data_IF_663454151120
#
_entry.id   IF_663454151120
#
_cell.length_a   1.000
_cell.length_b   1.000
_cell.length_c   1.000
_cell.angle_alpha   90.00
_cell.angle_beta   90.00
_cell.angle_gamma   90.00
#
_symmetry.space_group_name_H-M   'P 1'
#
loop_
_entity.id
_entity.type
_entity.pdbx_description
1 polymer ?
#
# COMPACT_ATOMS: atom_id res chain seq x y z
N UNK A 1 -0.76 -11.45 -2.66
CA UNK A 1 -2.05 -11.57 -2.38
C UNK A 1 -2.53 -10.17 -3.15
N UNK A 2 -4.02 -10.59 -4.19
CA UNK A 2 -4.03 -9.28 -4.71
C UNK A 2 -5.88 -9.13 -4.47
N UNK A 3 -6.30 -8.00 -3.87
CA UNK A 3 -7.57 -7.63 -3.45
C UNK A 3 -8.62 -6.57 -4.75
N UNK A 4 -9.40 -7.07 -4.58
CA UNK A 4 -10.47 -5.71 -5.12
C UNK A 4 -10.76 -4.66 -4.08
N UNK A 5 -10.81 -3.70 -4.37
CA UNK A 5 -10.43 -2.29 -3.11
C UNK A 5 -11.95 -1.52 -3.81
N UNK A 6 -12.73 -2.31 -4.68
CA UNK A 6 -14.19 -1.81 -5.31
C UNK A 6 -13.60 -0.66 -6.36
N UNK A 7 -14.86 0.51 -5.75
CA UNK A 7 -14.80 1.49 -6.34
C UNK A 7 -15.72 2.93 -5.39
N UNK A 8 -17.03 3.35 -6.02
CA UNK A 8 -17.32 4.42 -4.75
C UNK A 8 -18.50 3.36 -3.76
N UNK A 9 -18.85 3.85 -2.50
CA UNK A 9 -19.57 3.11 -2.19
C UNK A 9 -21.25 3.58 -2.16
N UNK A 10 -21.88 2.24 -2.45
CA UNK A 10 -23.14 2.34 -2.90
C UNK A 10 -24.09 2.69 -1.55
N UNK A 11 -23.54 2.90 -0.58
CA UNK A 11 -24.34 3.24 0.69
C UNK A 11 -24.40 4.71 0.54
N UNK A 12 -25.78 5.38 -0.24
CA UNK A 12 -25.12 7.08 0.02
C UNK A 12 -24.92 7.66 1.63
N UNK A 13 -25.52 6.58 2.22
CA UNK A 13 -25.04 7.59 4.16
C UNK A 13 -23.71 7.38 4.21
N UNK A 14 -22.88 6.79 3.82
CA UNK A 14 -21.65 6.46 4.06
C UNK A 14 -20.72 7.85 2.66
N UNK A 15 -21.23 7.27 1.78
CA UNK A 15 -20.53 7.97 0.99
C UNK A 15 -19.19 7.60 0.60
N UNK A 16 -18.10 8.30 -0.49
CA UNK A 16 -16.80 8.17 -0.67
C UNK A 16 -16.40 6.45 -0.94
N UNK A 17 -14.95 5.96 -0.89
CA UNK A 17 -15.05 4.97 -1.53
C UNK A 17 -15.77 3.58 -0.63
N UNK A 18 -15.87 2.39 -0.98
CA UNK A 18 -15.87 1.09 -0.74
C UNK A 18 -14.93 0.62 0.14
N UNK A 19 -15.66 -0.05 1.17
CA UNK A 19 -14.37 -0.50 2.26
C UNK A 19 -13.65 -2.14 1.60
N UNK A 20 -13.13 -3.00 2.33
CA UNK A 20 -12.91 -4.50 1.33
C UNK A 20 -14.14 -5.22 2.49
N UNK A 21 -15.05 -5.95 1.46
CA UNK A 21 -15.81 -6.89 2.93
C UNK A 21 -15.25 -7.96 3.61
N UNK A 22 -15.74 -8.37 4.59
CA UNK A 22 -15.37 -9.45 5.26
C UNK A 22 -15.45 -10.87 4.53
N UNK A 23 -16.08 -11.11 3.20
CA UNK A 23 -15.41 -12.33 2.55
C UNK A 23 -14.16 -12.49 1.78
N UNK A 24 -13.72 -10.81 1.49
CA UNK A 24 -12.08 -11.18 1.22
C UNK A 24 -11.57 -11.15 2.03
N UNK A 25 -12.23 -10.53 3.59
CA UNK A 25 -11.19 -10.31 4.76
C UNK A 25 -10.57 -12.35 5.33
N UNK A 26 -12.15 -12.96 5.30
CA UNK A 26 -12.52 -14.57 5.08
C UNK A 26 -11.80 -15.11 4.32
N UNK A 27 -11.53 -14.85 3.10
CA UNK A 27 -10.61 -15.41 2.34
C UNK A 27 -9.05 -15.32 2.47
N UNK A 28 -9.03 -14.53 2.61
CA UNK A 28 -7.01 -14.05 3.35
C UNK A 28 -7.18 -14.29 4.58
N UNK A 29 -7.29 -14.55 5.46
CA UNK A 29 -7.67 -15.59 6.54
C UNK A 29 -7.30 -16.51 6.32
N UNK A 30 -8.07 -17.54 5.15
CA UNK A 30 -8.10 -19.10 4.98
C UNK A 30 -6.95 -18.93 4.23
N UNK A 31 -6.58 -18.52 3.25
CA UNK A 31 -5.29 -18.63 2.11
C UNK A 31 -3.79 -18.30 2.99
N UNK A 32 -3.89 -17.42 4.25
CA UNK A 32 -3.17 -17.25 5.03
C UNK A 32 -2.61 -18.58 5.70
N UNK A 33 -3.41 -19.80 6.29
CA UNK A 33 -3.08 -20.56 6.80
C UNK A 33 -2.66 -21.28 6.38
N UNK A 34 -3.30 -21.33 4.86
CA UNK A 34 -3.09 -22.71 3.67
C UNK A 34 -1.18 -22.77 3.91
N UNK A 35 -0.97 -20.78 3.41
CA UNK A 35 0.10 -20.58 2.85
C UNK A 35 0.95 -19.63 3.54
N UNK A 36 1.56 -19.83 4.73
CA UNK A 36 2.19 -18.84 6.03
C UNK A 36 3.22 -19.10 5.64
N UNK A 37 3.80 -17.88 4.52
CA UNK A 37 4.94 -17.11 4.40
C UNK A 37 4.63 -15.78 4.21
N UNK A 38 5.70 -15.07 3.97
CA UNK A 38 5.94 -13.52 4.07
C UNK A 38 5.76 -13.29 2.39
N UNK A 39 4.69 -12.55 2.97
CA UNK A 39 3.74 -11.99 1.63
C UNK A 39 3.40 -10.48 1.58
N UNK A 40 3.18 -10.11 0.46
CA UNK A 40 2.45 -8.67 0.17
C UNK A 40 1.23 -8.54 -0.32
N UNK A 41 0.76 -7.73 -0.02
CA UNK A 41 -1.07 -7.33 -0.18
C UNK A 41 -1.02 -6.29 -1.49
N UNK A 42 -1.33 -6.27 -2.61
CA UNK A 42 -1.90 -5.52 -3.36
C UNK A 42 -3.09 -5.40 -3.62
N UNK A 43 -3.16 -3.92 -3.63
CA UNK A 43 -5.20 -3.35 -4.01
C UNK A 43 -5.17 -2.30 -4.26
N UNK A 44 -6.37 -1.38 -4.95
CA UNK A 44 -5.88 -0.04 -5.87
C UNK A 44 -6.38 1.27 -4.91
N UNK A 45 -7.11 0.92 -4.25
CA UNK A 45 -7.59 2.04 -2.59
C UNK A 45 -6.83 2.23 -1.82
N UNK A 46 -6.46 2.78 -0.95
CA UNK A 46 -5.81 2.61 0.31
C UNK A 46 -6.40 2.48 1.03
N UNK A 47 -5.86 1.42 2.16
CA UNK A 47 -6.67 1.52 3.36
C UNK A 47 -6.49 2.60 4.42
N UNK A 48 -6.80 2.89 5.05
CA UNK A 48 -7.07 4.22 6.28
C UNK A 48 -6.23 4.34 6.76
N UNK A 49 -5.61 3.35 7.03
CA UNK A 49 -4.06 2.91 8.00
C UNK A 49 -2.53 4.13 7.63
N UNK A 50 -2.95 4.41 6.07
CA UNK A 50 -1.88 4.98 5.63
C UNK A 50 -1.76 6.23 6.18
N UNK A 51 -2.95 6.79 6.52
CA UNK A 51 -2.77 8.11 7.34
C UNK A 51 -2.02 7.78 8.56
N UNK A 52 -1.97 7.15 9.36
CA UNK A 52 -1.12 6.20 10.69
C UNK A 52 0.43 6.21 9.97
N UNK A 53 0.89 5.77 8.94
CA UNK A 53 2.07 5.54 8.44
C UNK A 53 2.82 6.69 8.57
N UNK A 54 1.78 8.13 7.84
CA UNK A 54 2.84 9.44 7.82
C UNK A 54 2.94 9.71 9.36
N UNK A 55 2.77 9.21 10.34
CA UNK A 55 3.30 9.39 11.78
C UNK A 55 4.80 9.20 12.07
N UNK A 56 5.42 8.09 11.21
CA UNK A 56 6.38 7.68 11.25
C UNK A 56 7.40 8.27 9.98
N UNK A 57 8.79 7.85 9.75
CA UNK A 57 9.63 7.92 8.71
C UNK A 57 8.80 7.17 7.36
N UNK A 58 8.85 8.49 6.49
CA UNK A 58 8.94 8.00 5.65
C UNK A 58 9.37 8.16 3.54
N UNK A 59 9.27 7.44 2.68
CA UNK A 59 10.44 8.30 1.56
C UNK A 59 9.40 7.73 0.55
N UNK A 60 9.50 9.18 -0.33
CA UNK A 60 8.58 9.63 -1.67
C UNK A 60 8.18 10.59 -1.17
N UNK A 61 7.03 10.84 -1.37
CA UNK A 61 6.55 12.49 -1.89
C UNK A 61 4.91 11.84 -1.65
N UNK A 62 4.29 12.81 -0.89
CA UNK A 62 2.97 13.22 -0.24
C UNK A 62 2.47 14.78 -0.87
N UNK A 63 1.47 14.45 -1.90
CA UNK A 63 1.23 15.92 -2.26
C UNK A 63 -0.44 16.03 -2.39
N UNK A 64 -1.31 14.70 -2.28
CA UNK A 64 -2.59 15.15 -1.99
C UNK A 64 -3.30 14.39 -0.89
N UNK A 65 -4.86 14.37 -0.15
CA UNK A 65 -4.95 13.34 0.60
C UNK A 65 -5.14 12.22 0.22
N UNK A 66 -5.08 11.35 1.06
CA UNK A 66 -5.34 10.11 1.10
C UNK A 66 -6.86 9.61 0.92
N UNK A 67 -6.80 9.20 -0.50
CA UNK A 67 -8.78 9.13 -0.73
C UNK A 67 -9.15 7.26 -0.19
N UNK A 68 -9.22 7.02 0.91
CA UNK A 68 -9.69 6.00 1.76
C UNK A 68 -11.05 5.41 2.12
N UNK A 69 -11.58 4.52 2.03
CA UNK A 69 -12.96 4.05 2.85
C UNK A 69 -12.83 5.04 4.02
N UNK A 70 -14.34 5.47 4.43
CA UNK A 70 -14.68 6.15 5.24
C UNK A 70 -15.15 5.08 6.67
N UNK A 71 -15.31 3.62 6.25
CA UNK A 71 -15.71 2.80 7.30
C UNK A 71 -14.21 1.97 7.45
N UNK A 72 -13.62 1.72 8.33
CA UNK A 72 -12.61 0.44 7.97
C UNK A 72 -13.15 -0.59 8.67
N UNK A 73 -12.90 -1.63 7.81
CA UNK A 73 -13.22 -3.05 7.82
C UNK A 73 -12.83 -3.95 8.60
N UNK A 74 -11.32 -3.43 9.15
CA UNK A 74 -10.31 -4.11 10.18
C UNK A 74 -9.36 -5.24 9.23
N UNK A 75 -9.65 -5.04 7.88
CA UNK A 75 -8.68 -5.67 7.19
C UNK A 75 -7.11 -5.26 7.51
N UNK A 76 -7.09 -4.05 7.90
CA UNK A 76 -4.91 -4.02 8.73
C UNK A 76 -5.34 -5.04 10.07
N UNK A 77 -5.86 -5.22 10.47
CA UNK A 77 -5.96 -5.68 11.62
C UNK A 77 -5.30 -7.43 11.54
N UNK A 78 -6.30 -7.65 10.68
CA UNK A 78 -6.31 -9.13 10.30
C UNK A 78 -5.08 -9.45 9.75
N UNK A 79 -4.69 -8.57 8.41
CA UNK A 79 -3.15 -8.58 7.83
C UNK A 79 -2.07 -8.22 8.99
N UNK A 80 -1.95 -7.70 10.42
CA UNK A 80 -1.34 -7.76 11.37
C UNK A 80 -1.58 -9.11 12.34
N UNK A 81 -2.48 -9.36 12.65
CA UNK A 81 -2.35 -10.77 13.29
C UNK A 81 -2.42 -12.55 12.51
N UNK A 82 -2.28 -12.34 11.10
CA UNK A 82 -1.58 -12.94 10.26
C UNK A 82 -0.56 -13.04 10.44
N UNK A 83 0.22 -12.62 11.26
CA UNK A 83 2.09 -12.11 11.24
C UNK A 83 3.26 -12.51 9.66
N UNK A 84 2.49 -12.56 8.65
CA UNK A 84 2.81 -12.97 7.05
C UNK A 84 2.84 -11.50 6.58
N UNK A 85 1.92 -10.72 6.32
CA UNK A 85 1.82 -9.75 5.62
C UNK A 85 2.81 -8.82 5.86
N UNK A 86 4.23 -8.30 5.49
CA UNK A 86 4.86 -7.32 5.72
C UNK A 86 5.00 -6.42 4.85
N UNK A 87 4.03 -5.88 3.56
CA UNK A 87 3.92 -4.67 3.19
C UNK A 87 2.54 -4.71 2.81
N UNK A 88 1.76 -3.64 2.48
CA UNK A 88 0.76 -3.39 1.34
C UNK A 88 1.13 -2.30 0.59
N UNK A 89 0.38 -2.36 -0.96
CA UNK A 89 0.96 -1.42 -2.21
C UNK A 89 -0.72 -1.27 -2.51
N UNK A 90 -0.42 0.42 -2.77
CA UNK A 90 -1.91 0.75 -3.03
C UNK A 90 -1.60 1.48 -4.29
N UNK A 91 -2.68 2.38 -5.13
CA UNK A 91 -2.44 3.06 -6.00
C UNK A 91 -3.50 3.86 -5.55
N UNK A 92 -4.36 4.33 -6.83
CA UNK A 92 -5.68 5.08 -6.51
C UNK A 92 -5.21 7.23 -6.56
N UNK A 93 -4.63 7.67 -5.66
CA UNK A 93 -3.85 8.74 -5.22
C UNK A 93 -2.28 9.25 -6.37
N UNK A 94 -2.87 9.86 -7.37
CA UNK A 94 -2.10 10.18 -8.00
C UNK A 94 -0.88 10.81 -7.81
N UNK A 95 -0.74 11.91 -6.62
CA UNK A 95 0.23 12.39 -6.47
C UNK A 95 0.69 12.15 -5.24
N UNK A 96 0.54 11.01 -4.69
CA UNK A 96 1.31 10.37 -3.72
C UNK A 96 2.22 8.80 -4.31
N UNK A 97 3.44 8.92 -4.05
CA UNK A 97 4.36 7.67 -3.98
C UNK A 97 4.98 7.49 -2.75
N UNK A 98 4.71 7.87 -1.53
CA UNK A 98 5.24 7.18 -0.49
C UNK A 98 5.53 6.00 -0.08
N UNK A 99 6.39 5.38 0.82
CA UNK A 99 5.93 4.22 1.78
C UNK A 99 6.66 5.34 3.05
N UNK A 100 5.70 4.28 3.98
CA UNK A 100 6.29 4.82 5.54
C UNK A 100 5.82 3.02 6.15
N UNK A 101 5.76 3.25 7.09
CA UNK A 101 5.36 1.50 8.39
C UNK A 101 4.51 2.34 8.96
N UNK A 102 3.07 1.11 10.06
CA UNK A 102 2.53 1.13 10.30
C UNK A 102 2.64 -0.45 11.36
N UNK A 103 2.77 -0.42 12.63
CA UNK A 103 2.66 -1.65 13.47
C UNK A 103 3.45 -3.25 12.17
N UNK A 104 4.84 -2.75 11.95
CA UNK A 104 5.74 -3.36 11.44
C UNK A 104 5.22 -3.70 10.22
N UNK A 105 4.61 -3.35 9.24
CA UNK A 105 3.75 -3.78 8.11
C UNK A 105 4.26 -2.36 7.16
N UNK A 106 4.77 -2.56 6.15
CA UNK A 106 4.99 -1.13 5.25
C UNK A 106 3.80 -0.73 4.55
N UNK A 107 3.08 0.32 4.60
CA UNK A 107 2.33 0.83 3.73
C UNK A 107 2.48 1.77 2.81
N UNK A 108 2.96 1.40 1.48
CA UNK A 108 3.63 2.11 0.13
C UNK A 108 2.31 2.13 -1.45
N UNK A 109 2.68 3.50 -2.02
CA UNK A 109 2.07 3.90 -3.01
C UNK A 109 2.70 3.46 -4.14
N UNK A 110 2.06 2.98 -5.42
CA UNK A 110 2.56 3.01 -6.58
C UNK A 110 3.04 4.15 -6.91
N UNK A 111 3.50 4.28 -8.10
CA UNK A 111 3.73 5.72 -9.06
C UNK A 111 2.95 5.88 -10.28
N UNK A 112 2.03 6.64 -10.30
CA UNK A 112 1.22 7.28 -11.49
C UNK A 112 2.23 6.65 -12.32
N UNK A 113 1.84 6.05 -13.70
CA UNK A 113 2.35 5.33 -14.98
C UNK A 113 1.93 6.06 -15.78
N UNK A 114 0.12 6.54 -15.90
CA UNK A 114 0.07 7.59 -16.91
C UNK A 114 0.65 8.60 -17.80
N UNK A 115 0.27 8.97 -18.94
CA UNK A 115 1.34 9.59 -18.91
C UNK A 115 0.32 11.31 -19.00
N UNK A 116 -0.38 11.98 -20.18
CA UNK A 116 -0.85 13.13 -20.58
C UNK A 116 -2.46 12.94 -19.84
N UNK A 117 -3.15 11.64 -19.48
CA UNK A 117 -4.51 11.35 -18.55
C UNK A 117 -4.26 11.28 -17.29
N UNK A 118 -3.60 11.45 -16.73
CA UNK A 118 -3.11 11.45 -15.33
C UNK A 118 -3.68 13.09 -14.70
N UNK A 119 -4.38 13.88 -13.65
CA UNK A 119 -3.62 14.49 -13.37
C UNK A 119 -2.44 14.47 -12.00
N UNK A 120 -2.45 16.19 -12.05
CA UNK A 120 -0.89 16.10 -10.67
C UNK A 120 0.11 16.63 -12.06
N UNK A 121 1.31 16.89 -10.92
CA UNK A 121 2.68 17.25 -11.06
C UNK A 121 3.79 15.99 -11.13
N UNK A 122 3.32 15.06 -10.55
CA UNK A 122 4.66 14.17 -10.48
C UNK A 122 4.98 13.28 -11.67
N UNK A 123 6.36 13.25 -12.45
CA UNK A 123 6.79 12.50 -13.04
C UNK A 123 6.24 11.41 -13.47
N UNK A 124 5.97 10.98 -14.24
CA UNK A 124 5.23 9.20 -14.70
C UNK A 124 6.52 8.38 -13.95
N UNK A 125 6.47 7.26 -13.63
CA UNK A 125 7.04 6.35 -12.96
C UNK A 125 6.74 4.96 -12.60
N UNK A 126 7.29 4.20 -11.77
CA UNK A 126 6.43 3.40 -11.10
C UNK A 126 7.47 2.54 -10.30
N UNK A 127 6.70 2.48 -9.53
CA UNK A 127 7.51 1.72 -7.80
C UNK A 127 7.92 0.41 -8.28
N UNK A 128 9.34 0.04 -7.71
CA UNK A 128 9.99 -1.56 -8.51
C UNK A 128 9.85 -1.73 -6.57
N UNK A 129 9.91 -3.12 -6.65
CA UNK A 129 9.96 -4.14 -5.40
C UNK A 129 10.79 -4.94 -5.79
N UNK A 130 11.89 -5.52 -5.07
CA UNK A 130 12.71 -6.53 -4.90
C UNK A 130 12.93 -7.26 -3.46
N UNK A 131 12.42 -8.55 -4.24
CA UNK A 131 12.45 -9.60 -2.97
C UNK A 131 13.45 -10.53 -3.45
N UNK A 132 13.79 -10.55 -2.19
CA UNK A 132 14.90 -12.28 -2.05
C UNK A 132 14.07 -13.18 -1.23
N UNK A 133 14.37 -14.58 -2.04
CA UNK A 133 13.73 -15.84 -1.82
C UNK A 133 13.92 -16.21 -0.06
N UNK A 134 13.06 -16.53 0.72
CA UNK A 134 13.46 -16.94 2.35
C UNK A 134 13.58 -15.98 2.99
N UNK A 135 13.80 -14.56 2.79
CA UNK A 135 13.87 -13.50 3.29
C UNK A 135 12.38 -12.89 3.78
N UNK A 136 12.31 -12.14 4.82
CA UNK A 136 11.46 -11.51 5.44
C UNK A 136 11.65 -9.84 5.21
N UNK A 137 11.92 -9.51 4.33
CA UNK A 137 12.58 -8.46 3.77
C UNK A 137 12.37 -7.74 2.24
N UNK A 138 12.42 -6.76 1.68
CA UNK A 138 12.13 -6.07 0.43
C UNK A 138 12.72 -5.12 0.43
N UNK A 139 13.63 -4.69 -0.81
CA UNK A 139 13.73 -3.63 -1.39
C UNK A 139 12.98 -2.63 -2.31
N UNK A 140 13.18 -1.64 -1.90
CA UNK A 140 11.96 -0.50 -3.17
C UNK A 140 12.54 0.52 -3.49
N UNK A 141 11.74 1.18 -4.75
CA UNK A 141 12.39 2.66 -5.08
C UNK A 141 11.19 2.65 -6.24
N UNK A 142 11.20 4.27 -6.29
CA UNK A 142 10.57 4.50 -7.36
C UNK A 142 11.81 4.81 -8.83
N UNK A 143 11.42 4.05 -10.07
CA UNK A 143 11.64 3.95 -11.09
C UNK A 143 11.08 5.07 -12.26
N UNK A 144 11.38 6.65 -12.59
CA UNK A 144 10.85 7.61 -13.15
C UNK A 144 10.85 6.94 -14.47
N UNK A 145 10.42 7.45 -15.69
CA UNK A 145 10.14 7.37 -17.18
C UNK A 145 11.61 8.05 -17.82
N UNK A 146 11.80 8.63 -17.26
CA UNK A 146 13.39 9.02 -17.80
C UNK A 146 14.67 8.22 -17.41
N UNK A 147 14.24 7.16 -16.51
CA UNK A 147 15.09 6.27 -16.03
C UNK A 147 16.22 6.18 -14.69
N UNK A 148 15.55 7.29 -14.18
CA UNK A 148 16.27 8.14 -12.86
C UNK A 148 15.29 7.75 -12.20
N UNK A 149 16.39 6.93 -10.63
CA UNK A 149 15.78 6.09 -9.34
C UNK A 149 15.78 6.97 -8.31
N UNK A 150 14.76 7.09 -7.67
CA UNK A 150 14.18 8.03 -6.66
C UNK A 150 14.08 6.87 -5.31
N UNK A 151 13.71 7.70 -3.77
CA UNK A 151 12.93 7.30 -2.78
C UNK A 151 13.42 5.38 -2.52
N UNK A 152 14.77 5.13 -3.02
CA UNK A 152 15.17 4.01 -2.37
C UNK A 152 15.31 3.42 -0.89
N UNK A 153 14.86 2.50 -0.31
CA UNK A 153 14.79 2.23 0.98
C UNK A 153 14.74 0.75 1.04
N UNK A 154 15.10 0.17 2.02
CA UNK A 154 15.16 -1.69 2.36
C UNK A 154 14.08 -1.12 3.77
N UNK A 155 12.98 -2.76 3.76
CA UNK A 155 11.95 -2.72 4.59
C UNK A 155 12.80 -3.43 5.37
N UNK A 156 12.90 -4.37 6.52
CA UNK A 156 12.42 -2.99 7.64
C UNK A 156 13.57 -2.40 8.03
N UNK A 157 15.15 -2.49 7.71
CA UNK A 157 16.21 -1.61 8.05
C UNK A 157 15.55 -0.83 7.83
N UNK A 158 15.33 0.56 7.18
CA UNK A 158 15.08 1.64 6.13
C UNK A 158 14.08 2.37 7.45
N UNK A 159 13.38 1.79 8.56
CA UNK A 159 12.11 2.24 8.86
C UNK A 159 12.87 2.05 10.39
N UNK A 160 13.64 1.48 10.85
CA UNK A 160 13.99 0.84 12.48
C UNK A 160 14.56 2.30 12.55
N UNK A 161 13.82 2.87 14.55
CA UNK A 161 14.56 3.88 15.07
C UNK A 161 16.00 3.46 15.20
N UNK A 162 16.94 4.66 15.20
CA UNK A 162 18.13 4.65 15.68
C UNK A 162 18.04 4.59 17.42
#
# INVERSE_FOLDING_TARGET
>A
YFMDSHANCEQARVGGYQWIDFSQIDWFIAENKRHPYPSLLFLHIPLPEYNDALKGKIFGEKHEDICSPRLNSGLFTALKESGQVIGVFAGHDHENDFIGTYYDIALGYGRVSAGKNAYGSLSPGIRVIELTEGKREFGTYIRLKSGEIKDRCQFPESFQSE
#
